data_IF_786077510002
#
_entry.id   IF_786077510002
#
_cell.length_a   1.000
_cell.length_b   1.000
_cell.length_c   1.000
_cell.angle_alpha   90.00
_cell.angle_beta   90.00
_cell.angle_gamma   90.00
#
_symmetry.space_group_name_H-M   'P 1'
#
loop_
_entity.id
_entity.type
_entity.pdbx_description
1 polymer ?
#
# COMPACT_ATOMS: atom_id res chain seq x y z
N UNK A 1 -1.17 6.43 10.43
CA UNK A 1 0.35 5.87 10.87
C UNK A 1 1.42 6.90 10.60
N UNK A 2 2.16 6.88 10.84
CA UNK A 2 3.04 7.94 11.16
C UNK A 2 4.19 8.29 9.96
N UNK A 3 4.80 9.53 10.14
CA UNK A 3 5.08 10.19 8.80
C UNK A 3 6.53 8.78 8.90
N UNK A 4 6.61 8.75 7.18
CA UNK A 4 8.01 8.14 6.75
C UNK A 4 7.86 6.33 7.42
N UNK A 5 6.51 5.97 8.07
CA UNK A 5 6.47 4.82 8.04
C UNK A 5 5.68 4.02 7.04
N UNK A 6 6.18 2.75 7.33
CA UNK A 6 5.81 1.84 5.97
C UNK A 6 5.01 0.60 7.08
N UNK A 7 3.66 0.31 6.69
CA UNK A 7 3.29 -1.24 7.00
C UNK A 7 3.29 -1.78 6.38
N UNK A 8 3.49 -3.49 6.17
CA UNK A 8 3.76 -4.28 5.61
C UNK A 8 3.08 -5.62 6.35
N UNK A 9 1.91 -6.21 5.29
CA UNK A 9 1.38 -7.44 5.30
C UNK A 9 1.10 -8.11 4.63
N UNK A 10 1.38 -9.35 5.00
CA UNK A 10 1.64 -10.71 4.37
C UNK A 10 0.60 -11.64 4.29
N UNK A 11 0.38 -11.79 2.70
CA UNK A 11 -0.81 -12.90 2.40
C UNK A 11 -0.02 -14.24 2.07
N UNK A 12 -0.08 -15.05 2.65
CA UNK A 12 0.55 -16.63 2.45
C UNK A 12 -0.88 -17.58 1.78
N UNK A 13 -0.03 -17.84 0.41
CA UNK A 13 -1.09 -18.81 -0.39
C UNK A 13 -1.10 -20.34 0.42
N UNK A 14 -2.33 -20.29 1.55
CA UNK A 14 -2.62 -21.25 1.82
C UNK A 14 -3.25 -22.71 0.92
N UNK A 15 -3.41 -23.82 1.13
CA UNK A 15 -3.34 -25.03 0.22
C UNK A 15 -4.71 -25.17 -0.46
N UNK A 16 -5.90 -24.79 0.21
CA UNK A 16 -7.48 -24.61 -0.24
C UNK A 16 -7.45 -23.47 -0.85
N UNK A 17 -6.43 -22.54 -1.23
CA UNK A 17 -6.86 -21.44 -2.18
C UNK A 17 -6.87 -21.83 -3.77
N UNK A 18 -7.63 -22.06 -4.38
CA UNK A 18 -8.14 -22.23 -6.11
C UNK A 18 -6.92 -21.90 -6.72
N UNK A 19 -6.42 -22.84 -7.49
CA UNK A 19 -5.27 -22.61 -8.61
C UNK A 19 -5.34 -21.01 -9.70
N UNK A 20 -6.55 -20.42 -9.60
CA UNK A 20 -7.16 -19.21 -10.67
C UNK A 20 -7.20 -18.01 -9.41
N UNK A 21 -6.90 -18.41 -8.12
CA UNK A 21 -7.82 -17.25 -7.09
C UNK A 21 -6.88 -16.15 -7.55
N UNK A 22 -7.39 -15.11 -7.03
CA UNK A 22 -6.65 -13.52 -6.87
C UNK A 22 -7.44 -13.12 -5.53
N UNK A 23 -6.11 -12.21 -5.27
CA UNK A 23 -6.04 -11.11 -3.89
C UNK A 23 -7.19 -9.97 -4.52
N UNK A 24 -7.81 -9.71 -4.18
CA UNK A 24 -8.54 -8.42 -4.50
C UNK A 24 -8.33 -7.32 -3.18
N UNK A 25 -7.75 -6.50 -3.71
CA UNK A 25 -7.65 -5.19 -2.51
C UNK A 25 -8.30 -4.17 -2.61
N UNK A 26 -8.88 -3.50 -1.73
CA UNK A 26 -9.96 -2.09 -1.69
C UNK A 26 -9.49 -1.61 -0.90
N UNK A 27 -8.71 -0.19 -1.37
CA UNK A 27 -7.90 0.96 -0.13
C UNK A 27 -8.50 1.91 0.10
N UNK A 28 -8.79 2.82 1.11
CA UNK A 28 -9.38 4.02 1.47
C UNK A 28 -8.29 4.19 2.32
N UNK A 29 -7.62 5.02 1.94
CA UNK A 29 -6.07 5.89 2.41
C UNK A 29 -6.56 7.42 1.98
N UNK A 30 -5.63 8.42 3.36
CA UNK A 30 -5.85 9.70 2.79
C UNK A 30 -5.41 10.12 1.43
N UNK A 31 -5.70 11.17 0.92
CA UNK A 31 -5.54 11.70 -0.29
C UNK A 31 -4.17 11.55 -0.78
N UNK A 32 -3.96 10.78 -1.76
CA UNK A 32 -2.38 10.90 -2.52
C UNK A 32 -1.74 12.46 -2.61
N UNK A 33 -2.52 13.11 -2.80
CA UNK A 33 -1.53 14.78 -2.35
C UNK A 33 -1.08 14.94 -0.94
N UNK A 34 -1.54 14.43 0.11
CA UNK A 34 -0.50 14.23 1.19
C UNK A 34 0.00 13.00 1.38
N UNK A 35 0.78 12.71 0.24
CA UNK A 35 1.95 11.29 0.09
C UNK A 35 1.13 10.08 0.58
N UNK A 36 0.13 10.00 0.57
CA UNK A 36 -0.35 8.22 1.15
C UNK A 36 -0.52 7.43 -0.36
N UNK A 37 0.76 6.12 -0.23
CA UNK A 37 0.50 5.76 -1.51
C UNK A 37 0.53 3.92 -0.75
N UNK A 38 0.22 3.26 -2.02
CA UNK A 38 0.22 1.72 -1.53
C UNK A 38 0.79 0.82 -2.55
N UNK A 39 1.56 -0.07 -2.53
CA UNK A 39 2.34 -1.11 -3.38
C UNK A 39 1.90 -2.90 -2.96
N UNK A 40 2.39 -3.60 -3.84
CA UNK A 40 2.44 -4.89 -3.55
C UNK A 40 3.73 -5.45 -4.53
N UNK A 41 4.50 -6.52 -3.25
CA UNK A 41 5.05 -7.84 -3.78
C UNK A 41 4.76 -8.51 -4.18
N UNK A 42 4.53 -9.30 -5.32
CA UNK A 42 3.83 -10.89 -5.64
C UNK A 42 5.29 -12.01 -5.65
N UNK A 43 5.31 -12.85 -4.70
CA UNK A 43 6.04 -13.54 -5.10
C UNK A 43 6.14 -14.74 -5.50
N UNK A 44 6.50 -15.29 -6.70
CA UNK A 44 5.95 -16.70 -7.44
C UNK A 44 6.98 -17.95 -7.06
N UNK A 45 5.75 -18.96 -7.02
CA UNK A 45 7.06 -19.97 -6.43
C UNK A 45 8.72 -20.56 -7.07
N UNK A 46 8.14 -20.27 -8.27
CA UNK A 46 9.68 -19.72 -9.23
C UNK A 46 10.67 -19.10 -8.50
N UNK A 47 10.30 -18.11 -7.79
CA UNK A 47 11.34 -17.73 -6.97
C UNK A 47 11.42 -15.78 -7.69
N UNK A 48 10.45 -15.76 -8.89
CA UNK A 48 10.13 -14.46 -9.55
C UNK A 48 9.72 -13.61 -8.25
N UNK A 49 10.08 -11.97 -8.29
CA UNK A 49 9.27 -10.92 -7.56
C UNK A 49 8.57 -10.31 -7.80
N UNK A 50 7.54 -10.04 -8.29
CA UNK A 50 7.37 -8.44 -9.11
C UNK A 50 6.72 -7.23 -8.53
N UNK A 51 7.15 -6.14 -8.82
CA UNK A 51 6.29 -5.42 -7.89
C UNK A 51 5.51 -5.02 -8.75
N UNK A 52 4.63 -4.16 -7.80
CA UNK A 52 2.80 -3.39 -7.85
C UNK A 52 2.91 -2.22 -7.69
N UNK A 53 3.00 -1.43 -8.28
CA UNK A 53 2.24 0.04 -8.02
C UNK A 53 0.83 0.87 -8.13
N UNK A 54 0.37 0.70 -7.41
CA UNK A 54 -1.27 0.92 -6.99
C UNK A 54 -1.26 2.39 -7.57
N UNK A 55 -2.15 2.95 -8.84
CA UNK A 55 -2.41 3.92 -9.05
C UNK A 55 -3.98 4.51 -8.31
N UNK A 56 -3.42 4.93 -7.25
CA UNK A 56 -4.85 5.33 -6.33
C UNK A 56 -5.40 6.85 -6.68
N UNK A 57 -6.69 7.01 -6.64
CA UNK A 57 -7.14 8.09 -6.87
C UNK A 57 -6.51 9.68 -5.81
N UNK A 58 -6.86 10.84 -6.49
CA UNK A 58 -6.34 11.88 -5.87
C UNK A 58 -7.33 11.67 -4.45
N UNK A 59 -8.15 11.04 -3.94
CA UNK A 59 -8.74 10.85 -3.08
C UNK A 59 -7.97 9.57 -1.91
N UNK A 60 -7.53 9.22 -2.58
CA UNK A 60 -6.34 7.77 -1.46
C UNK A 60 -7.19 6.53 -1.61
N UNK A 61 -8.46 6.61 -2.74
CA UNK A 61 -8.83 5.13 -3.16
C UNK A 61 -8.43 4.42 -4.11
N UNK A 62 -8.74 3.49 -4.12
CA UNK A 62 -8.70 2.07 -5.38
C UNK A 62 -8.85 1.22 -5.10
N UNK A 63 -9.34 0.11 -6.13
CA UNK A 63 -9.36 -1.06 -6.21
C UNK A 63 -8.78 -1.97 -6.95
N UNK A 64 -7.81 -3.03 -6.72
CA UNK A 64 -6.70 -3.38 -7.79
C UNK A 64 -6.94 -4.99 -7.26
N UNK A 65 -6.39 -5.85 -8.66
CA UNK A 65 -6.84 -7.17 -8.21
C UNK A 65 -5.28 -7.82 -8.70
N UNK A 66 -4.88 -8.61 -7.70
CA UNK A 66 -3.27 -9.56 -7.81
C UNK A 66 -3.66 -10.88 -8.03
N UNK A 67 -2.48 -11.59 -8.77
CA UNK A 67 -2.70 -12.59 -9.10
C UNK A 67 -2.15 -13.69 -7.33
N UNK A 68 -3.31 -14.55 -7.17
CA UNK A 68 -3.15 -15.00 -5.84
C UNK A 68 -3.12 -16.67 -6.27
N UNK A 69 -3.05 -17.40 -7.54
CA UNK A 69 -3.41 -18.54 -7.98
C UNK A 69 -1.56 -19.49 -7.77
N UNK A 70 -1.83 -20.48 -8.34
CA UNK A 70 -0.79 -22.08 -8.01
C UNK A 70 0.07 -21.45 -8.00
N UNK A 71 0.66 -20.09 -9.18
CA UNK A 71 2.09 -20.12 -9.17
C UNK A 71 2.48 -19.13 -8.38
N UNK A 72 1.79 -18.39 -7.37
CA UNK A 72 2.24 -17.45 -5.97
C UNK A 72 2.42 -18.73 -5.22
N UNK A 73 3.21 -17.98 -3.79
CA UNK A 73 3.81 -18.29 -3.10
C UNK A 73 3.20 -17.23 -1.65
N UNK A 74 3.41 -15.84 -2.08
CA UNK A 74 2.82 -15.13 -1.61
C UNK A 74 2.78 -13.80 -2.01
N UNK A 75 2.44 -12.70 -0.87
CA UNK A 75 1.72 -11.60 -1.32
C UNK A 75 2.11 -10.38 -0.17
N UNK A 76 3.22 -9.80 -0.22
CA UNK A 76 3.24 -8.44 0.52
C UNK A 76 2.49 -7.44 0.26
N UNK A 77 1.91 -6.66 0.91
CA UNK A 77 1.35 -5.38 1.02
C UNK A 77 2.21 -4.23 1.52
N UNK A 78 1.96 -3.04 0.61
CA UNK A 78 2.97 -2.01 1.62
C UNK A 78 2.12 -0.98 1.35
N UNK A 79 1.52 -0.55 2.74
CA UNK A 79 1.16 0.76 2.57
C UNK A 79 2.37 1.66 3.21
N UNK A 80 2.25 3.12 2.49
CA UNK A 80 3.40 3.99 2.92
C UNK A 80 2.57 5.15 2.91
N UNK A 81 3.36 5.95 4.31
CA UNK A 81 2.82 7.44 4.58
C UNK A 81 4.39 8.19 4.05
N UNK A 82 4.39 8.73 3.15
CA UNK A 82 5.77 9.69 2.92
C UNK A 82 5.62 11.35 3.42
N UNK A 83 3.90 11.15 4.02
CA UNK A 83 3.66 12.79 4.56
C UNK A 83 4.55 13.82 3.89
N UNK A 84 3.84 14.44 2.99
CA UNK A 84 4.69 16.25 2.43
C UNK A 84 4.30 17.05 2.79
N UNK A 85 3.32 17.43 3.96
CA UNK A 85 3.52 18.45 4.32
C UNK A 85 3.40 18.61 6.02
N UNK A 86 4.38 19.77 6.50
CA UNK A 86 4.84 19.98 7.70
C UNK A 86 4.23 21.54 8.50
N UNK A 87 3.59 21.67 9.42
CA UNK A 87 3.26 22.50 10.01
C UNK A 87 4.14 23.79 10.27
N UNK A 88 5.33 23.52 9.96
CA UNK A 88 6.59 24.38 10.63
C UNK A 88 7.78 24.63 9.55
N UNK A 89 7.57 24.39 8.14
CA UNK A 89 8.84 24.13 7.21
C UNK A 89 7.76 25.06 6.07
N UNK A 90 8.04 25.81 5.89
CA UNK A 90 7.67 26.49 4.99
C UNK A 90 5.84 26.52 4.12
N UNK A 91 5.39 25.98 4.92
CA UNK A 91 3.33 25.77 4.77
C UNK A 91 2.95 25.07 3.53
N UNK A 92 4.06 24.69 2.32
CA UNK A 92 3.61 24.22 1.17
C UNK A 92 4.29 22.61 1.35
N UNK A 93 3.57 21.96 0.34
CA UNK A 93 3.78 20.37 0.31
C UNK A 93 5.20 19.94 -0.38
N UNK A 94 5.78 19.64 -0.02
CA UNK A 94 7.21 19.18 -0.09
C UNK A 94 7.39 17.73 0.09
N UNK A 95 8.49 16.93 -1.03
CA UNK A 95 8.84 15.56 -1.08
C UNK A 95 10.12 15.18 0.11
N UNK A 96 10.68 16.30 0.56
CA UNK A 96 11.89 15.93 1.67
C UNK A 96 11.21 16.26 3.38
N UNK A 97 11.67 15.53 4.43
CA UNK A 97 11.49 15.75 5.52
C UNK A 97 12.50 16.92 5.84
N UNK A 98 11.42 17.69 6.11
CA UNK A 98 11.92 18.70 7.65
C UNK A 98 11.51 18.85 8.47
N UNK A 99 12.29 19.25 9.58
CA UNK A 99 12.40 18.70 11.09
C UNK A 99 10.92 19.43 11.54
N UNK A 100 9.69 18.98 11.06
CA UNK A 100 8.82 19.71 11.73
C UNK A 100 7.57 18.59 12.26
N UNK A 101 6.57 19.25 12.62
CA UNK A 101 5.47 17.94 12.84
C UNK A 101 4.40 17.85 11.40
N UNK A 102 4.74 16.37 10.98
CA UNK A 102 3.61 16.12 10.02
C UNK A 102 2.44 16.21 10.47
N UNK A 103 1.32 16.70 9.38
CA UNK A 103 0.20 17.22 9.80
C UNK A 103 -0.87 15.73 9.24
N UNK A 104 0.17 14.33 8.27
CA UNK A 104 -0.49 13.41 8.22
C UNK A 104 -0.73 12.36 8.89
N UNK A 105 0.37 12.95 10.67
CA UNK A 105 0.43 11.55 11.24
C UNK A 105 -1.15 11.66 12.33
N UNK A 106 -0.84 10.33 12.31
CA UNK A 106 -1.96 9.62 13.46
C UNK A 106 -3.38 9.09 12.15
N UNK A 107 -3.37 9.75 11.24
CA UNK A 107 -4.00 9.16 9.57
C UNK A 107 -4.52 7.63 9.66
N UNK A 108 -5.90 7.36 9.38
CA UNK A 108 -6.54 6.57 9.14
C UNK A 108 -5.90 5.81 7.40
N UNK A 109 -5.09 4.68 7.85
CA UNK A 109 -4.59 4.31 6.61
C UNK A 109 -5.61 2.46 6.62
N UNK A 110 -6.55 2.45 5.63
CA UNK A 110 -7.40 1.20 5.46
C UNK A 110 -7.56 0.63 3.96
N UNK A 111 -7.09 -1.19 4.36
CA UNK A 111 -7.74 -1.53 3.26
C UNK A 111 -9.10 -2.65 3.78
N UNK A 112 -9.55 -3.07 2.55
CA UNK A 112 -9.76 -4.51 2.78
C UNK A 112 -9.11 -5.57 2.04
N UNK A 113 -8.87 -7.10 1.94
CA UNK A 113 -8.18 -7.79 1.48
C UNK A 113 -8.84 -8.79 1.41
N UNK A 114 -9.49 -9.12 0.14
CA UNK A 114 -10.58 -11.24 -0.21
C UNK A 114 -9.78 -11.03 -1.43
N UNK A 115 -9.86 -12.78 -1.16
CA UNK A 115 -10.02 -13.67 -1.97
C UNK A 115 -11.25 -13.88 -2.71
N UNK A 116 -10.80 -13.66 -4.53
CA UNK A 116 -11.57 -13.60 -5.48
C UNK A 116 -10.91 -14.10 -6.57
#
# INVERSE_FOLDING_TARGET
MSHQTQRYYEFRRGTRVSSTAHLTLVFDLPSSSTGSAASALVFHKTGTVKPYRFALSSLGNGTFRLAFGSGVSKVDVVLTNASTRYGSCWAQATPYACSGVSLDDGRAYRFTARLS
#
